data_IF_251253419473
#
_entry.id   IF_251253419473
#
_cell.length_a   1.000
_cell.length_b   1.000
_cell.length_c   1.000
_cell.angle_alpha   90.00
_cell.angle_beta   90.00
_cell.angle_gamma   90.00
#
_symmetry.space_group_name_H-M   'P 1'
#
loop_
_entity.id
_entity.type
_entity.pdbx_description
1 polymer ?
#
# COMPACT_ATOMS: atom_id res chain seq x y z
N UNK A 1 11.50 -12.94 -2.68
CA UNK A 1 9.99 -13.27 -3.50
C UNK A 1 8.83 -13.60 -2.57
N UNK A 2 7.41 -13.45 -3.04
CA UNK A 2 6.24 -14.07 -2.46
C UNK A 2 6.48 -15.49 -2.57
N UNK A 3 6.24 -16.35 -1.42
CA UNK A 3 5.51 -17.94 -1.07
C UNK A 3 4.87 -17.86 -2.51
N UNK A 4 5.12 -18.90 -3.06
CA UNK A 4 3.82 -19.57 -4.29
C UNK A 4 2.75 -20.65 -3.13
N UNK A 5 3.01 -20.45 -2.63
CA UNK A 5 1.29 -21.23 -1.51
C UNK A 5 1.07 -20.21 -0.80
N UNK A 6 1.39 -19.05 -0.85
CA UNK A 6 0.95 -17.80 -0.41
C UNK A 6 -0.28 -17.17 -1.51
N UNK A 7 0.60 -16.87 -2.63
CA UNK A 7 -0.30 -16.73 -3.47
C UNK A 7 -1.69 -17.17 -3.94
N UNK A 8 -1.22 -18.97 -4.03
CA UNK A 8 -2.62 -19.91 -4.05
C UNK A 8 -3.78 -19.59 -2.96
N UNK A 9 -2.90 -19.20 -1.98
CA UNK A 9 -3.93 -19.07 -0.51
C UNK A 9 -4.90 -18.12 -1.11
N UNK A 10 -4.24 -16.99 -1.19
CA UNK A 10 -4.93 -15.49 -1.58
C UNK A 10 -5.60 -15.58 -2.88
N UNK A 11 -4.63 -15.87 -3.80
CA UNK A 11 -5.31 -15.27 -5.17
C UNK A 11 -5.59 -16.41 -6.44
N UNK A 12 -5.53 -17.71 -5.79
CA UNK A 12 -6.32 -19.17 -6.59
C UNK A 12 -5.11 -19.24 -7.72
N UNK A 13 -3.47 -18.26 -7.21
CA UNK A 13 -2.56 -19.14 -8.74
C UNK A 13 -1.07 -18.92 -7.75
N UNK A 14 -0.25 -19.34 -8.73
CA UNK A 14 0.94 -19.47 -8.86
C UNK A 14 1.93 -18.87 -8.62
N UNK A 15 1.27 -17.79 -9.76
CA UNK A 15 2.43 -16.12 -10.31
C UNK A 15 0.98 -15.41 -10.53
N UNK A 16 1.64 -13.87 -9.80
CA UNK A 16 1.09 -12.33 -9.85
C UNK A 16 1.01 -12.31 -11.27
N UNK A 17 1.87 -12.52 -12.09
CA UNK A 17 1.66 -11.91 -13.79
C UNK A 17 0.61 -12.04 -14.59
N UNK A 18 0.05 -12.80 -14.12
CA UNK A 18 -1.88 -13.09 -15.32
C UNK A 18 -2.39 -12.25 -14.78
N UNK A 19 -2.69 -12.15 -13.28
CA UNK A 19 -3.65 -10.67 -12.69
C UNK A 19 -3.36 -9.55 -13.27
N UNK A 20 -5.14 -9.16 -13.16
CA UNK A 20 -5.34 -7.48 -13.55
C UNK A 20 -4.39 -7.16 -12.03
N UNK A 21 -4.22 -5.75 -12.67
CA UNK A 21 -4.12 -4.70 -11.58
C UNK A 21 -4.85 -4.37 -10.79
N UNK A 22 -6.21 -4.40 -11.10
CA UNK A 22 -7.33 -4.25 -10.38
C UNK A 22 -8.03 -5.55 -10.15
N UNK A 23 -8.52 -5.71 -9.14
CA UNK A 23 -9.00 -7.24 -8.58
C UNK A 23 -10.12 -6.70 -7.62
N UNK A 24 -11.20 -7.88 -7.56
CA UNK A 24 -12.51 -8.28 -6.40
C UNK A 24 -11.22 -9.40 -5.67
N UNK A 25 -10.84 -9.12 -4.62
CA UNK A 25 -10.59 -10.23 -3.49
C UNK A 25 -11.45 -10.98 -3.52
N UNK A 26 -11.19 -12.37 -3.85
CA UNK A 26 -11.84 -13.74 -3.91
C UNK A 26 -11.78 -14.47 -2.23
N UNK A 27 -12.87 -15.06 -1.56
CA UNK A 27 -12.49 -16.04 -0.64
C UNK A 27 -12.77 -17.26 -0.92
N UNK A 28 -11.61 -17.68 -0.08
CA UNK A 28 -11.46 -19.36 -0.89
C UNK A 28 -11.42 -20.07 0.43
N UNK A 29 -12.05 -21.15 0.39
CA UNK A 29 -11.51 -22.12 2.09
C UNK A 29 -10.42 -22.31 2.23
N UNK A 30 -10.44 -21.56 2.54
CA UNK A 30 -8.97 -21.78 4.12
C UNK A 30 -8.76 -20.85 4.74
N UNK A 31 -8.04 -20.74 5.86
CA UNK A 31 -7.96 -20.01 7.16
C UNK A 31 -7.20 -18.12 6.13
N UNK A 32 -6.04 -18.34 5.31
CA UNK A 32 -5.50 -17.34 5.14
C UNK A 32 -6.31 -16.41 4.43
N UNK A 33 -7.41 -16.64 3.37
CA UNK A 33 -8.21 -16.22 2.53
C UNK A 33 -9.14 -15.29 3.18
N UNK A 34 -9.84 -16.23 4.35
CA UNK A 34 -10.62 -15.81 5.21
C UNK A 34 -10.13 -14.32 5.90
N UNK A 35 -9.09 -14.76 6.98
CA UNK A 35 -8.43 -13.25 7.50
C UNK A 35 -8.03 -12.54 6.85
N UNK A 36 -7.75 -12.19 5.68
CA UNK A 36 -7.30 -11.25 4.83
C UNK A 36 -8.53 -10.51 4.14
N UNK A 37 -9.78 -11.20 4.01
CA UNK A 37 -10.99 -11.43 3.72
C UNK A 37 -11.54 -10.06 4.74
N UNK A 38 -11.94 -10.47 5.84
CA UNK A 38 -12.10 -10.35 7.19
C UNK A 38 -11.53 -8.59 7.29
N UNK A 39 -9.87 -8.74 7.09
CA UNK A 39 -9.38 -7.59 7.71
C UNK A 39 -9.83 -6.49 6.69
N UNK A 40 -9.67 -7.04 5.18
CA UNK A 40 -10.15 -5.89 3.99
C UNK A 40 -11.44 -5.26 4.25
N UNK A 41 -12.43 -6.06 4.72
CA UNK A 41 -13.82 -5.80 4.83
C UNK A 41 -14.21 -5.05 5.69
N UNK A 42 -13.29 -4.97 7.24
CA UNK A 42 -13.49 -4.32 8.26
C UNK A 42 -13.07 -2.80 8.21
N UNK A 43 -11.70 -2.85 6.86
CA UNK A 43 -11.16 -1.59 6.81
C UNK A 43 -12.53 -0.87 5.73
N UNK A 44 -13.21 -1.51 5.16
CA UNK A 44 -14.10 -1.15 4.31
C UNK A 44 -15.11 -0.52 4.96
N UNK A 45 -15.91 -1.10 5.96
CA UNK A 45 -16.84 -0.96 6.82
C UNK A 45 -16.33 0.41 7.71
N UNK A 46 -15.59 0.61 7.94
CA UNK A 46 -14.94 2.33 8.25
C UNK A 46 -14.40 3.59 7.57
N UNK A 47 -15.55 2.98 6.13
CA UNK A 47 -15.14 3.84 5.22
C UNK A 47 -16.69 4.69 4.69
N UNK A 48 -17.24 5.60 4.44
CA UNK A 48 -18.55 6.00 3.56
C UNK A 48 -17.99 5.90 2.14
N UNK A 49 -17.30 5.24 1.13
CA UNK A 49 -17.05 4.98 0.06
C UNK A 49 -16.23 3.48 -0.01
N UNK A 50 -16.59 2.85 -1.13
CA UNK A 50 -16.15 1.35 -1.37
C UNK A 50 -14.90 1.77 -1.60
N UNK A 51 -13.69 1.30 -0.95
CA UNK A 51 -12.27 0.92 -1.79
C UNK A 51 -12.03 -0.62 -2.55
N UNK A 52 -11.94 0.34 -3.96
CA UNK A 52 -11.42 -0.95 -5.20
C UNK A 52 -9.84 -0.94 -4.65
N UNK A 53 -9.60 -2.54 -4.71
CA UNK A 53 -8.44 -3.02 -4.53
C UNK A 53 -7.50 -2.93 -5.67
N UNK A 54 -5.79 -2.39 -5.56
CA UNK A 54 -4.92 -2.33 -6.73
C UNK A 54 -3.97 -3.07 -6.21
N UNK A 55 -3.48 -4.12 -7.01
CA UNK A 55 -2.38 -5.01 -7.03
C UNK A 55 -1.18 -3.94 -7.26
N UNK A 56 -0.07 -4.02 -6.53
CA UNK A 56 0.94 -2.88 -6.60
C UNK A 56 1.98 -3.98 -6.88
N UNK A 57 2.88 -3.74 -7.89
CA UNK A 57 3.61 -4.80 -8.25
C UNK A 57 5.18 -4.12 -8.27
N UNK A 58 6.30 -5.01 -7.60
CA UNK A 58 7.88 -4.19 -8.06
C UNK A 58 7.96 -4.52 -8.78
N UNK A 59 8.26 -3.06 -9.75
CA UNK A 59 9.00 -2.40 -10.94
C UNK A 59 7.94 -2.55 -12.04
N UNK A 60 6.51 -2.62 -11.76
CA UNK A 60 5.42 -2.01 -12.34
C UNK A 60 5.68 -0.29 -12.33
N UNK A 61 4.69 0.47 -12.98
CA UNK A 61 4.13 1.67 -12.61
C UNK A 61 3.00 1.71 -11.52
N UNK A 62 2.47 1.05 -11.65
CA UNK A 62 1.36 0.95 -10.09
C UNK A 62 2.36 0.89 -8.61
N UNK A 63 3.77 0.58 -8.52
CA UNK A 63 4.79 0.88 -7.96
C UNK A 63 4.92 2.86 -7.49
N UNK A 64 4.80 3.24 -8.19
CA UNK A 64 4.63 4.92 -8.16
C UNK A 64 3.31 5.39 -7.44
N UNK A 65 2.11 4.76 -8.23
CA UNK A 65 1.43 5.57 -7.23
C UNK A 65 0.97 5.00 -5.96
N UNK A 66 1.33 3.59 -5.88
CA UNK A 66 1.67 3.52 -4.31
C UNK A 66 2.68 4.07 -3.28
N UNK A 67 3.47 4.42 -3.78
CA UNK A 67 4.51 5.24 -3.40
C UNK A 67 4.18 6.33 -2.86
N UNK A 68 3.09 7.29 -3.67
CA UNK A 68 2.87 8.72 -2.95
C UNK A 68 1.71 8.76 -1.79
N UNK A 69 1.29 7.56 -1.36
CA UNK A 69 0.80 7.19 -0.24
C UNK A 69 2.04 7.11 1.31
N UNK A 70 3.18 6.73 0.69
CA UNK A 70 4.21 6.42 1.74
C UNK A 70 4.64 7.51 1.85
N UNK A 71 4.26 8.44 2.66
CA UNK A 71 4.49 10.23 3.09
C UNK A 71 5.01 10.66 3.98
N UNK A 72 5.89 10.03 4.96
CA UNK A 72 7.16 10.10 5.27
C UNK A 72 8.32 9.82 4.52
N UNK A 73 8.12 9.12 3.45
CA UNK A 73 9.36 9.06 2.33
C UNK A 73 9.46 10.35 1.47
N UNK A 74 10.77 10.39 1.08
CA UNK A 74 11.31 11.19 -0.06
C UNK A 74 10.31 11.28 -1.70
N UNK A 75 9.61 12.06 -1.74
CA UNK A 75 8.87 12.48 -3.02
C UNK A 75 9.86 13.66 -4.05
N UNK A 76 9.62 13.46 -5.19
CA UNK A 76 10.13 14.75 -6.06
C UNK A 76 9.41 15.96 -5.26
N UNK A 77 9.98 16.90 -5.60
CA UNK A 77 9.85 17.78 -5.00
C UNK A 77 9.14 18.08 -3.51
N UNK A 78 9.34 17.01 -2.55
CA UNK A 78 8.69 17.39 -1.48
C UNK A 78 9.88 16.87 -0.72
N UNK A 79 9.70 17.24 0.36
CA UNK A 79 10.58 16.53 2.23
C UNK A 79 10.09 15.25 2.46
N UNK A 80 11.20 14.69 2.97
CA UNK A 80 10.92 13.33 3.47
C UNK A 80 10.54 13.96 5.25
N UNK A 81 9.50 13.61 5.70
CA UNK A 81 9.26 13.67 7.16
C UNK A 81 10.89 14.56 8.21
N UNK A 82 11.99 13.78 8.09
CA UNK A 82 12.74 14.04 8.64
C UNK A 82 13.51 15.46 8.12
N UNK A 83 13.53 15.41 6.90
CA UNK A 83 13.90 17.07 6.39
C UNK A 83 13.09 17.89 6.41
N UNK A 84 11.97 17.68 6.61
CA UNK A 84 10.75 18.35 6.79
C UNK A 84 10.80 18.89 8.64
N UNK A 85 10.98 18.48 9.52
CA UNK A 85 11.34 18.86 10.61
C UNK A 85 12.75 18.97 10.99
N UNK A 86 13.75 18.94 10.23
CA UNK A 86 14.91 19.78 10.67
C UNK A 86 14.58 20.95 9.67
N UNK A 87 13.97 21.45 8.62
CA UNK A 87 13.47 22.82 7.80
C UNK A 87 12.94 23.52 8.62
N UNK A 88 11.90 23.09 9.60
CA UNK A 88 10.89 23.90 10.47
C UNK A 88 11.96 24.41 11.63
N UNK A 89 12.51 23.29 12.21
CA UNK A 89 13.46 23.44 13.27
C UNK A 89 14.64 24.82 12.35
N UNK A 90 15.33 24.74 11.30
CA UNK A 90 16.04 26.03 10.95
C UNK A 90 14.97 26.96 10.81
N UNK A 91 13.49 27.10 10.81
CA UNK A 91 13.35 28.31 10.54
C UNK A 91 12.61 29.15 11.96
N UNK A 92 12.05 28.15 12.72
CA UNK A 92 12.44 28.75 14.05
C UNK A 92 13.99 29.30 14.82
N UNK A 93 15.47 28.84 14.37
CA UNK A 93 15.99 29.24 14.93
C UNK A 93 16.59 30.64 14.24
N UNK A 94 16.20 30.45 12.95
CA UNK A 94 16.47 31.97 12.25
C UNK A 94 15.23 32.95 12.65
N UNK A 95 14.68 33.07 13.58
CA UNK A 95 13.45 33.94 13.56
C UNK A 95 14.06 34.13 15.34
N UNK A 96 14.52 32.97 15.84
CA UNK A 96 14.58 33.73 17.35
C UNK A 96 16.55 34.28 17.40
N UNK A 97 16.97 34.34 16.44
CA UNK A 97 18.37 35.46 16.34
C UNK A 97 18.02 37.01 15.62
#
# INVERSE_FOLDING_TARGET
>A
MVNPATLEQIFGVSSLAALPAQLALEQFDNELSRKINEVVNEIRRQRCSYLRLRLCRRGEPSGDFFRSFLIEDKAPGVFSYEEFLVHVHRQIQSKMT
#
